data_IF_095305745555
#
_entry.id   IF_095305745555
#
_cell.length_a   1.000
_cell.length_b   1.000
_cell.length_c   1.000
_cell.angle_alpha   90.00
_cell.angle_beta   90.00
_cell.angle_gamma   90.00
#
_symmetry.space_group_name_H-M   'P 1'
#
loop_
_entity.id
_entity.type
_entity.pdbx_description
1 polymer ?
#
# COMPACT_ATOMS: atom_id res chain seq x y z
N UNK A 1 -9.88 -4.34 11.84
CA UNK A 1 -11.41 -4.44 12.48
C UNK A 1 -11.46 -2.96 13.11
N UNK A 2 -12.58 -2.13 12.89
CA UNK A 2 -12.91 -0.99 13.37
C UNK A 2 -13.84 -0.73 14.01
N UNK A 3 -14.10 -0.36 15.05
CA UNK A 3 -15.74 -0.56 15.99
C UNK A 3 -15.58 0.88 16.45
N UNK A 4 -16.62 1.56 16.41
CA UNK A 4 -17.14 2.69 17.47
C UNK A 4 -17.71 2.53 18.63
N UNK A 5 -17.16 2.51 19.78
CA UNK A 5 -18.16 2.51 20.99
C UNK A 5 -19.03 2.63 21.32
N UNK A 6 -19.14 4.11 21.05
CA UNK A 6 -20.30 5.27 21.60
C UNK A 6 -21.91 4.27 21.28
N UNK A 7 -22.53 4.59 22.54
CA UNK A 7 -24.22 3.70 22.30
C UNK A 7 -24.67 4.27 21.23
N UNK A 8 -24.54 5.41 20.94
CA UNK A 8 -25.24 6.42 20.10
C UNK A 8 -24.67 6.21 18.36
N UNK A 9 -23.91 5.22 18.69
CA UNK A 9 -23.05 5.59 17.15
C UNK A 9 -23.95 5.46 16.05
N UNK A 10 -24.33 5.91 15.21
CA UNK A 10 -24.99 6.02 13.92
C UNK A 10 -24.95 4.64 12.87
N UNK A 11 -23.91 3.88 13.39
CA UNK A 11 -23.53 2.36 12.63
C UNK A 11 -23.99 1.25 13.03
N UNK A 12 -24.99 1.17 12.29
CA UNK A 12 -25.98 -0.21 12.07
C UNK A 12 -25.51 -1.30 12.16
N UNK A 13 -24.17 -1.48 11.24
CA UNK A 13 -23.61 -2.48 10.40
C UNK A 13 -22.28 -3.75 11.97
N UNK A 14 -23.04 -3.87 12.91
CA UNK A 14 -22.12 -4.91 13.58
C UNK A 14 -21.89 -5.57 13.19
N UNK A 15 -20.52 -6.19 12.94
CA UNK A 15 -19.59 -7.36 12.04
C UNK A 15 -19.86 -6.90 10.69
N UNK A 16 -20.28 -6.33 9.70
CA UNK A 16 -20.10 -6.14 8.48
C UNK A 16 -18.66 -5.93 7.93
N UNK A 17 -18.90 -6.56 6.94
CA UNK A 17 -17.07 -6.65 6.39
C UNK A 17 -17.44 -5.92 4.71
N UNK A 18 -16.18 -5.52 4.44
CA UNK A 18 -15.96 -4.59 3.05
C UNK A 18 -15.12 -5.22 2.43
N UNK A 19 -14.96 -4.99 0.95
CA UNK A 19 -14.00 -4.95 0.06
C UNK A 19 -13.42 -3.84 -0.18
N UNK A 20 -13.61 -2.59 0.40
CA UNK A 20 -12.92 -1.31 0.57
C UNK A 20 -11.31 -1.25 0.76
N UNK A 21 -10.69 -0.52 -0.26
CA UNK A 21 -9.16 -0.20 0.39
C UNK A 21 -9.42 0.45 1.21
N UNK A 22 -8.26 0.04 2.31
CA UNK A 22 -7.20 1.00 3.24
C UNK A 22 -6.45 0.82 3.54
N UNK A 23 -5.63 1.82 3.99
CA UNK A 23 -4.74 2.00 4.38
C UNK A 23 -3.87 2.18 5.61
N UNK A 24 -2.92 2.47 6.11
CA UNK A 24 -2.24 2.47 7.77
C UNK A 24 -2.57 4.42 7.93
N UNK A 25 -1.86 4.92 6.41
CA UNK A 25 -2.46 6.19 6.85
C UNK A 25 -3.61 6.67 6.92
N UNK A 26 -4.84 6.16 6.99
CA UNK A 26 -6.58 6.19 7.04
C UNK A 26 -7.14 6.09 8.16
N UNK A 27 -5.72 5.73 9.12
CA UNK A 27 -6.20 5.41 10.72
C UNK A 27 -6.37 7.05 11.49
N UNK A 28 -5.80 7.80 11.07
CA UNK A 28 -5.48 8.94 11.50
C UNK A 28 -6.26 9.92 11.26
N UNK A 29 -6.83 9.71 9.91
CA UNK A 29 -8.41 10.28 9.96
C UNK A 29 -9.35 9.94 10.32
N UNK A 30 -9.76 8.54 10.36
CA UNK A 30 -10.63 8.12 10.93
C UNK A 30 -10.89 8.35 12.15
N UNK A 31 -9.36 7.92 13.13
CA UNK A 31 -9.77 8.24 14.48
C UNK A 31 -10.13 9.57 15.00
N UNK A 32 -9.92 10.69 14.44
CA UNK A 32 -10.38 12.19 14.05
C UNK A 32 -11.32 12.21 13.87
N UNK A 33 -12.43 11.86 12.80
CA UNK A 33 -13.61 11.92 12.20
C UNK A 33 -14.49 10.99 13.14
N UNK A 34 -14.32 9.97 13.89
CA UNK A 34 -14.94 9.17 15.10
C UNK A 34 -15.02 10.17 16.35
N UNK A 35 -13.90 10.65 16.84
CA UNK A 35 -14.01 11.76 17.97
C UNK A 35 -14.63 13.43 17.67
N UNK A 36 -15.32 13.47 15.73
CA UNK A 36 -15.45 14.34 16.00
C UNK A 36 -14.53 16.32 15.52
N UNK A 37 -13.30 15.59 15.45
CA UNK A 37 -12.31 16.52 15.34
C UNK A 37 -11.91 16.56 14.12
N UNK A 38 -12.64 16.62 13.04
CA UNK A 38 -12.42 16.58 11.05
C UNK A 38 -11.74 18.16 10.58
N UNK A 39 -12.59 18.50 11.42
CA UNK A 39 -12.09 20.29 11.60
C UNK A 39 -10.50 20.58 11.78
N UNK A 40 -10.03 20.01 12.95
CA UNK A 40 -8.57 20.34 13.96
C UNK A 40 -7.91 19.74 12.91
N UNK A 41 -7.88 18.31 11.68
CA UNK A 41 -7.43 17.80 10.95
C UNK A 41 -6.34 18.76 10.26
N UNK A 42 -5.18 19.15 10.03
CA UNK A 42 -4.30 19.60 9.09
C UNK A 42 -4.60 18.59 7.38
N UNK A 43 -4.86 19.83 6.41
CA UNK A 43 -4.87 18.84 5.10
C UNK A 43 -3.36 18.61 4.52
N UNK A 44 -2.60 19.03 5.07
CA UNK A 44 -1.19 18.27 5.08
C UNK A 44 -0.92 16.76 5.32
N UNK A 45 -2.34 16.20 6.18
CA UNK A 45 -2.48 14.75 6.31
C UNK A 45 -3.14 13.60 5.38
N UNK A 46 -2.12 13.32 4.49
CA UNK A 46 -2.50 11.96 4.36
C UNK A 46 -3.91 11.12 4.54
N UNK A 47 -4.25 10.18 3.32
CA UNK A 47 -5.08 9.15 4.19
C UNK A 47 -6.70 9.81 3.54
N UNK A 48 -7.74 9.04 4.11
CA UNK A 48 -9.22 9.50 3.83
C UNK A 48 -10.06 8.43 4.89
N UNK A 49 -10.78 8.86 5.75
CA UNK A 49 -11.71 8.58 6.86
C UNK A 49 -12.26 7.45 6.21
N UNK A 50 -12.38 6.02 7.08
CA UNK A 50 -12.99 5.03 6.37
C UNK A 50 -14.54 4.53 7.80
N UNK A 51 -14.80 5.87 8.37
CA UNK A 51 -15.96 6.29 9.36
C UNK A 51 -17.41 5.74 8.38
N UNK A 52 -17.29 6.23 7.19
CA UNK A 52 -18.11 6.42 6.20
C UNK A 52 -18.86 4.57 5.88
N UNK A 53 -17.67 4.06 6.04
CA UNK A 53 -17.85 2.38 5.79
C UNK A 53 -18.60 1.90 6.72
N UNK A 54 -17.84 2.52 8.04
CA UNK A 54 -19.53 1.82 9.16
C UNK A 54 -20.42 2.24 9.29
N UNK A 55 -20.99 3.15 8.66
CA UNK A 55 -22.59 3.28 7.87
C UNK A 55 -22.90 3.14 6.92
N UNK A 56 -22.09 2.95 5.47
CA UNK A 56 -22.26 1.85 4.72
C UNK A 56 -20.91 1.23 4.79
N UNK A 57 -21.21 0.08 4.49
CA UNK A 57 -20.06 -0.94 4.05
C UNK A 57 -19.90 -1.25 2.82
N UNK A 58 -20.86 -0.69 1.63
CA UNK A 58 -20.76 -1.08 0.64
C UNK A 58 -19.93 0.27 -0.32
N UNK A 59 -18.93 -0.06 -0.15
CA UNK A 59 -17.68 0.84 -0.82
C UNK A 59 -17.81 1.51 -2.18
N UNK A 60 -18.89 1.18 -2.88
CA UNK A 60 -18.84 1.57 -4.18
C UNK A 60 -19.93 2.70 -4.31
N UNK A 61 -20.50 2.71 -3.08
CA UNK A 61 -21.38 4.02 -3.11
C UNK A 61 -20.96 5.39 -2.48
N UNK A 62 -19.43 5.06 -1.92
CA UNK A 62 -19.17 6.11 -1.48
C UNK A 62 -17.85 6.66 -2.41
N UNK A 63 -18.49 7.84 -2.57
CA UNK A 63 -17.13 8.94 -3.41
C UNK A 63 -15.71 8.79 -3.14
N UNK A 64 -15.63 8.40 -1.86
CA UNK A 64 -14.40 8.94 -1.49
C UNK A 64 -13.54 7.58 -0.99
N UNK A 65 -14.15 6.44 -1.43
CA UNK A 65 -13.66 5.04 -1.61
C UNK A 65 -12.27 5.06 -2.51
N UNK A 66 -11.27 4.41 -1.67
CA UNK A 66 -9.88 4.38 -2.59
C UNK A 66 -10.35 3.16 -3.84
N UNK A 67 -9.67 3.53 -4.87
CA UNK A 67 -9.74 2.22 -6.23
C UNK A 67 -8.75 1.40 -6.17
N UNK A 68 -7.66 1.61 -5.10
CA UNK A 68 -6.40 1.17 -4.82
C UNK A 68 -6.03 1.37 -3.43
N UNK A 69 -5.04 0.36 -3.14
CA UNK A 69 -4.27 0.57 -1.71
C UNK A 69 -2.98 0.59 -2.58
N UNK A 70 -1.81 1.71 -1.70
CA UNK A 70 -0.22 1.25 -2.01
C UNK A 70 0.54 1.28 -0.89
N UNK A 71 1.66 0.23 -0.77
CA UNK A 71 2.54 0.38 0.25
C UNK A 71 4.01 0.49 -0.86
N UNK A 72 4.77 0.56 0.28
CA UNK A 72 6.48 0.25 0.30
C UNK A 72 6.74 -0.58 0.68
N UNK A 73 7.97 -0.64 0.61
CA UNK A 73 9.31 -1.84 1.25
C UNK A 73 10.48 -1.24 0.62
N UNK A 74 11.33 -1.09 2.05
CA UNK A 74 12.55 -1.19 1.55
C UNK A 74 13.60 -2.33 1.73
N UNK A 75 14.26 -2.65 0.69
CA UNK A 75 15.38 -3.83 0.90
C UNK A 75 16.98 -3.21 0.88
N UNK A 76 17.34 -3.68 2.26
CA UNK A 76 18.83 -3.73 2.68
C UNK A 76 19.82 -4.73 2.41
N UNK A 77 20.69 -4.31 1.70
CA UNK A 77 21.73 -5.47 0.94
C UNK A 77 23.02 -5.74 1.95
N UNK A 78 22.58 -5.11 3.25
CA UNK A 78 23.56 -5.50 4.48
C UNK A 78 22.87 -5.37 5.71
N UNK A 79 23.05 -6.44 6.50
CA UNK A 79 22.68 -6.68 8.10
C UNK A 79 23.07 -5.74 8.80
N UNK A 80 22.42 -4.93 9.14
CA UNK A 80 22.56 -3.48 10.11
C UNK A 80 23.39 -4.11 11.07
N UNK A 81 22.85 -5.10 12.06
CA UNK A 81 23.35 -5.83 13.16
C UNK A 81 24.67 -6.30 12.89
N UNK A 82 24.82 -7.54 11.91
CA UNK A 82 26.10 -8.13 11.82
C UNK A 82 26.91 -7.66 10.79
N UNK A 83 26.36 -6.71 9.75
CA UNK A 83 27.42 -5.93 8.90
C UNK A 83 27.49 -6.78 7.77
N UNK A 84 26.96 -8.48 7.58
CA UNK A 84 27.15 -9.01 6.78
C UNK A 84 26.28 -8.73 5.49
N UNK A 85 26.22 -9.57 4.24
CA UNK A 85 25.65 -9.23 3.24
C UNK A 85 24.25 -10.29 3.65
N UNK A 86 22.83 -9.72 3.38
CA UNK A 86 21.40 -10.01 3.55
C UNK A 86 21.28 -11.14 2.13
N UNK A 87 21.44 -12.38 2.51
CA UNK A 87 20.61 -13.69 1.33
C UNK A 87 19.60 -12.56 1.12
N UNK A 88 19.56 -12.29 -0.63
CA UNK A 88 18.21 -12.48 -0.86
C UNK A 88 16.78 -13.24 -0.59
N UNK A 89 17.09 -14.48 -0.15
CA UNK A 89 16.14 -15.31 0.33
C UNK A 89 15.59 -14.99 2.31
N UNK A 90 17.08 -14.30 2.63
CA UNK A 90 16.53 -14.13 4.21
C UNK A 90 15.64 -13.39 4.38
N UNK A 91 14.63 -13.63 5.17
CA UNK A 91 13.74 -12.98 5.71
C UNK A 91 14.80 -11.75 6.20
N UNK A 92 14.88 -10.61 5.96
CA UNK A 92 15.44 -9.27 6.15
C UNK A 92 14.54 -8.44 7.49
N UNK A 93 15.15 -8.67 8.92
CA UNK A 93 14.27 -7.54 9.90
C UNK A 93 13.81 -6.68 8.88
N UNK A 94 13.16 -5.88 9.16
CA UNK A 94 12.90 -4.43 8.53
C UNK A 94 14.00 -3.65 8.56
N UNK A 95 14.39 -2.78 7.26
CA UNK A 95 15.91 -1.61 7.45
C UNK A 95 15.53 -0.77 8.26
N UNK A 96 14.62 -0.99 8.92
CA UNK A 96 14.39 0.12 10.40
C UNK A 96 15.40 0.98 10.66
N UNK A 97 16.45 0.14 11.14
CA UNK A 97 17.69 0.29 11.68
C UNK A 97 18.95 0.63 10.62
N UNK A 98 18.31 0.36 9.03
CA UNK A 98 19.62 1.01 8.14
C UNK A 98 19.37 2.51 7.60
N UNK A 99 20.78 2.87 7.50
CA UNK A 99 20.92 4.23 7.48
C UNK A 99 19.87 4.24 5.48
N UNK A 100 19.48 5.41 5.24
CA UNK A 100 18.84 5.48 4.48
C UNK A 100 19.73 5.35 3.14
N UNK A 101 20.92 6.06 3.02
CA UNK A 101 22.28 5.85 2.18
C UNK A 101 22.77 4.56 1.59
N UNK A 102 22.01 3.55 3.02
CA UNK A 102 22.55 2.26 2.45
C UNK A 102 21.28 1.40 2.52
N UNK A 103 20.28 1.90 1.69
CA UNK A 103 19.48 1.35 1.01
C UNK A 103 19.66 0.51 -0.15
N UNK A 104 19.59 -0.40 -0.42
CA UNK A 104 19.57 -1.03 -2.25
C UNK A 104 18.64 -1.07 -3.26
N UNK A 105 17.26 -1.43 -2.04
CA UNK A 105 16.08 -1.24 -3.17
C UNK A 105 15.28 -0.51 -2.55
N UNK A 106 14.27 -0.24 -3.17
CA UNK A 106 12.69 0.15 -2.47
C UNK A 106 11.78 -0.73 -3.27
N UNK A 107 10.92 -1.08 -2.66
CA UNK A 107 9.46 -1.98 -3.28
C UNK A 107 8.06 -0.76 -3.54
N UNK A 108 7.46 -0.61 -4.39
CA UNK A 108 6.60 0.24 -4.53
C UNK A 108 5.40 -1.23 -4.57
N UNK A 109 4.51 -1.32 -4.15
CA UNK A 109 3.62 -2.03 -4.52
C UNK A 109 2.11 -1.19 -4.66
N UNK A 110 1.17 -1.72 -5.57
CA UNK A 110 -0.16 -1.06 -5.81
C UNK A 110 -0.95 -2.34 -5.84
N UNK A 111 -2.34 -2.70 -5.03
CA UNK A 111 -3.58 -3.21 -5.23
C UNK A 111 -4.59 -2.63 -5.64
N UNK A 112 -5.20 -3.27 -6.66
CA UNK A 112 -5.98 -2.87 -7.00
C UNK A 112 -7.20 -3.77 -7.21
N UNK A 113 -8.91 -4.11 -7.78
CA UNK A 113 -9.76 -4.99 -7.40
C UNK A 113 -8.72 -6.60 -8.17
N UNK A 114 -8.47 -6.60 -9.00
CA UNK A 114 -8.11 -7.61 -10.20
C UNK A 114 -6.46 -7.67 -10.06
N UNK A 115 -5.49 -6.38 -9.51
CA UNK A 115 -4.21 -6.97 -9.45
C UNK A 115 -3.54 -6.35 -8.27
N UNK A 116 -2.33 -7.29 -8.20
CA UNK A 116 -1.04 -6.78 -6.98
C UNK A 116 0.02 -6.65 -8.25
N UNK A 117 0.29 -5.40 -8.29
CA UNK A 117 1.51 -5.07 -8.92
C UNK A 117 2.87 -4.84 -7.73
N UNK A 118 4.20 -5.37 -8.03
CA UNK A 118 4.98 -4.53 -7.00
C UNK A 118 6.05 -4.41 -8.05
N UNK A 119 6.76 -3.04 -8.34
CA UNK A 119 8.55 -2.34 -8.76
C UNK A 119 9.56 -2.43 -7.58
N UNK A 120 10.49 -3.48 -8.26
CA UNK A 120 11.62 -3.29 -7.25
C UNK A 120 12.60 -2.08 -8.01
N UNK A 121 12.50 -1.04 -7.33
CA UNK A 121 13.39 0.27 -7.69
C UNK A 121 14.87 0.42 -7.32
N UNK A 122 15.98 0.62 -8.13
CA UNK A 122 17.31 0.66 -7.42
C UNK A 122 17.52 2.09 -6.54
N UNK A 123 18.04 2.18 -5.19
CA UNK A 123 17.80 3.61 -4.56
C UNK A 123 18.94 3.87 -4.96
N UNK A 124 18.54 5.40 -4.93
CA UNK A 124 19.88 6.38 -5.07
C UNK A 124 20.24 6.63 -3.72
N UNK A 125 21.08 6.34 -3.32
CA UNK A 125 21.88 6.36 -1.85
C UNK A 125 21.94 8.46 -2.01
N UNK A 126 22.64 9.07 -2.95
CA UNK A 126 22.65 10.50 -2.87
C UNK A 126 21.10 11.33 -2.72
N UNK A 127 20.51 11.19 -3.52
CA UNK A 127 19.44 11.94 -3.95
C UNK A 127 18.27 11.67 -2.88
N UNK A 128 18.51 10.23 -2.12
CA UNK A 128 17.84 9.36 -0.93
C UNK A 128 16.52 9.04 -1.28
N UNK A 129 16.19 8.56 -2.55
CA UNK A 129 15.23 8.18 -3.51
C UNK A 129 15.12 6.94 -4.63
N UNK A 130 13.79 6.78 -4.93
CA UNK A 130 14.15 5.28 -5.74
C UNK A 130 14.43 6.13 -7.22
N UNK A 131 15.28 5.49 -8.12
CA UNK A 131 15.54 5.53 -9.30
C UNK A 131 14.53 4.91 -10.46
N UNK A 132 13.17 5.51 -10.72
CA UNK A 132 12.22 5.34 -11.39
C UNK A 132 12.36 4.76 -12.99
N UNK A 133 13.71 4.94 -13.13
CA UNK A 133 14.60 4.69 -14.29
C UNK A 133 15.50 3.29 -14.78
N UNK A 134 15.64 2.69 -12.86
CA UNK A 134 16.52 1.40 -12.57
C UNK A 134 15.45 0.69 -12.30
N UNK A 135 14.73 -0.02 -13.02
CA UNK A 135 13.94 -1.38 -12.52
C UNK A 135 14.80 -2.51 -12.29
N UNK A 136 14.63 -3.05 -10.96
CA UNK A 136 15.20 -4.05 -11.22
C UNK A 136 14.63 -5.67 -11.41
N UNK A 137 13.54 -5.62 -10.82
CA UNK A 137 12.47 -6.86 -10.57
C UNK A 137 10.76 -5.98 -10.84
N UNK A 138 10.04 -6.29 -11.41
CA UNK A 138 8.37 -6.08 -11.41
C UNK A 138 7.88 -7.74 -10.72
N UNK A 139 6.60 -7.97 -9.97
CA UNK A 139 6.29 -9.29 -9.85
C UNK A 139 4.76 -8.25 -10.24
N UNK A 140 3.96 -9.08 -10.56
CA UNK A 140 2.11 -8.94 -10.65
C UNK A 140 1.48 -9.88 -10.93
N UNK A 141 0.41 -10.19 -10.19
CA UNK A 141 -0.01 -10.96 -9.46
C UNK A 141 -2.13 -10.88 -9.82
N UNK A 142 -2.36 -11.84 -10.11
CA UNK A 142 -3.79 -11.93 -10.72
C UNK A 142 -4.58 -12.22 -9.53
N UNK A 143 -5.51 -11.17 -8.97
CA UNK A 143 -6.52 -10.98 -7.90
C UNK A 143 -8.12 -11.52 -8.74
N UNK A 144 -8.30 -11.96 -9.34
CA UNK A 144 -9.57 -11.85 -10.13
C UNK A 144 -10.19 -12.94 -9.44
N UNK A 145 -11.41 -13.27 -8.80
CA UNK A 145 -11.95 -13.52 -8.08
C UNK A 145 -11.54 -13.85 -6.48
N UNK A 146 -10.78 -12.90 -5.81
CA UNK A 146 -10.11 -13.00 -4.59
C UNK A 146 -11.11 -11.88 -3.64
N UNK A 147 -11.74 -12.88 -2.89
CA UNK A 147 -13.09 -11.84 -2.17
C UNK A 147 -12.24 -11.23 -0.82
N UNK A 148 -11.35 -11.67 -0.73
CA UNK A 148 -10.19 -11.20 0.57
C UNK A 148 -10.87 -11.64 1.71
N UNK A 149 -11.81 -13.10 1.22
CA UNK A 149 -12.23 -13.21 2.77
C UNK A 149 -12.00 -14.67 3.33
N UNK A 150 -11.61 -15.31 2.11
CA UNK A 150 -11.57 -17.16 2.24
C UNK A 150 -10.12 -17.21 2.41
N UNK A 151 -9.62 -18.04 3.83
CA UNK A 151 -8.12 -18.32 4.09
C UNK A 151 -7.95 -19.46 3.40
N UNK A 152 -8.69 -19.91 2.34
CA UNK A 152 -7.80 -21.12 1.81
C UNK A 152 -7.27 -20.19 0.48
N UNK A 153 -7.79 -19.78 -0.23
CA UNK A 153 -7.36 -18.82 -1.28
C UNK A 153 -6.30 -17.64 -1.06
N UNK A 154 -6.14 -17.39 0.38
CA UNK A 154 -4.94 -16.26 0.45
C UNK A 154 -3.93 -17.11 -0.51
N UNK A 155 -3.36 -18.31 -0.22
CA UNK A 155 -2.05 -18.62 -0.67
C UNK A 155 -1.82 -18.88 -2.07
N UNK A 156 -3.21 -19.05 -2.94
CA UNK A 156 -3.17 -19.01 -4.23
C UNK A 156 -3.02 -17.99 -5.17
N UNK A 157 -3.03 -16.78 -4.90
CA UNK A 157 -3.22 -15.71 -5.63
C UNK A 157 -1.95 -15.02 -5.91
N UNK A 158 -0.82 -15.23 -5.19
CA UNK A 158 0.26 -14.79 -5.39
C UNK A 158 1.61 -15.66 -5.46
N UNK A 159 1.94 -16.68 -6.03
CA UNK A 159 2.42 -17.89 -6.33
C UNK A 159 3.08 -17.71 -7.93
N UNK A 160 2.40 -17.14 -8.53
CA UNK A 160 2.53 -17.14 -10.09
C UNK A 160 2.40 -15.77 -10.09
N UNK A 161 3.90 -15.61 -10.57
CA UNK A 161 4.83 -13.91 -11.33
C UNK A 161 4.25 -14.09 -13.06
N UNK A 162 2.97 -13.28 -13.47
CA UNK A 162 2.47 -13.11 -14.40
C UNK A 162 3.02 -11.61 -15.22
N UNK A 163 3.91 -11.10 -14.45
CA UNK A 163 4.59 -9.43 -15.44
C UNK A 163 4.69 -9.58 -16.92
N UNK A 164 5.64 -10.79 -16.98
CA UNK A 164 5.46 -10.91 -18.22
C UNK A 164 4.83 -11.89 -19.32
N UNK A 165 3.67 -11.95 -18.69
CA UNK A 165 2.45 -12.42 -19.53
C UNK A 165 1.59 -11.20 -19.67
N UNK A 166 1.80 -9.92 -19.21
CA UNK A 166 0.64 -9.21 -19.05
C UNK A 166 1.40 -7.49 -19.21
N UNK A 167 2.26 -7.59 -20.50
CA UNK A 167 2.85 -6.17 -20.65
C UNK A 167 2.34 -4.42 -20.75
N UNK A 168 1.26 -4.66 -20.82
CA UNK A 168 0.04 -3.72 -21.12
C UNK A 168 -0.32 -3.33 -19.21
N UNK A 169 -0.83 -4.25 -18.77
CA UNK A 169 -1.39 -4.36 -17.50
C UNK A 169 0.29 -3.91 -16.63
N UNK A 170 1.37 -4.24 -16.62
CA UNK A 170 2.18 -3.76 -15.66
C UNK A 170 2.71 -1.92 -16.19
N UNK A 171 2.30 -2.08 -17.52
CA UNK A 171 2.57 -0.59 -18.05
C UNK A 171 1.77 0.03 -17.23
N UNK A 172 0.30 -0.12 -17.23
CA UNK A 172 -0.54 1.14 -16.41
C UNK A 172 -0.61 1.13 -14.89
N UNK A 173 -0.26 -0.13 -14.71
CA UNK A 173 -0.16 -0.22 -13.07
C UNK A 173 1.21 0.75 -12.54
N UNK A 174 2.41 0.61 -13.41
CA UNK A 174 3.57 1.16 -13.31
C UNK A 174 3.78 2.76 -13.43
N UNK A 175 2.74 3.09 -14.24
CA UNK A 175 2.14 4.73 -14.44
C UNK A 175 1.32 5.11 -12.80
N UNK A 176 0.66 4.50 -12.63
CA UNK A 176 0.04 4.49 -11.22
C UNK A 176 0.60 4.89 -10.01
N UNK A 177 1.59 3.81 -9.82
CA UNK A 177 2.87 3.61 -8.85
C UNK A 177 3.80 5.07 -9.04
N UNK A 178 4.22 5.42 -10.36
CA UNK A 178 4.85 6.75 -10.41
C UNK A 178 4.07 8.24 -9.97
N UNK A 179 2.85 7.93 -10.79
CA UNK A 179 1.93 8.85 -10.15
C UNK A 179 1.84 9.16 -8.98
N UNK A 180 1.61 8.44 -8.21
CA UNK A 180 1.37 8.45 -6.68
C UNK A 180 3.39 8.01 -5.93
N UNK A 181 4.04 7.77 -6.08
CA UNK A 181 5.64 7.75 -5.47
C UNK A 181 6.21 8.80 -5.73
N UNK A 182 6.56 9.13 -7.36
CA UNK A 182 7.61 10.42 -7.90
C UNK A 182 7.27 11.34 -7.20
N UNK A 183 8.10 12.29 -6.75
CA UNK A 183 8.00 13.45 -6.48
C UNK A 183 7.45 14.22 -7.68
N UNK A 184 6.57 15.02 -7.80
CA UNK A 184 6.26 16.00 -8.43
C UNK A 184 7.46 16.79 -9.58
N UNK A 185 7.36 16.67 -10.89
CA UNK A 185 8.54 17.55 -11.29
C UNK A 185 8.35 18.68 -11.20
N UNK A 186 9.64 19.30 -10.99
CA UNK A 186 9.76 21.08 -10.33
C UNK A 186 9.28 21.48 -11.61
N UNK A 187 7.58 22.43 -11.61
CA UNK A 187 7.55 22.83 -12.43
C UNK A 187 8.28 24.55 -13.05
N UNK A 188 8.76 24.04 -13.90
CA UNK A 188 9.60 25.19 -14.88
C UNK A 188 9.31 26.82 -14.88
#
# INVERSE_FOLDING_TARGET
MIRDPRPSAPYGHSGAVTAAFAENIDIYRTLADLAGLNTEVESSVDGVSLAPLLVNPDHTQNPKAKHAAFSQQAHCLMDPHTNLPIDVWTVADSCTMTPRNSLGFMGYSIRTDDWRFTAWLQWDAIALRANWSAINATELYNHTGDDGLTISALDDYENDNVAQLNPDIVRSLMAQLRGHFAPAEPRE
#
